data_IF_893439499199
#
_entry.id   IF_893439499199
#
_cell.length_a   1.000
_cell.length_b   1.000
_cell.length_c   1.000
_cell.angle_alpha   90.00
_cell.angle_beta   90.00
_cell.angle_gamma   90.00
#
_symmetry.space_group_name_H-M   'P 1'
#
loop_
_entity.id
_entity.type
_entity.pdbx_description
1 polymer ?
#
# COMPACT_ATOMS: atom_id res chain seq x y z
N UNK A 1 32.87 -8.40 -26.31
CA UNK A 1 32.73 -7.28 -26.26
C UNK A 1 32.47 -5.95 -27.01
N UNK A 2 31.34 -4.98 -26.53
CA UNK A 2 30.99 -4.24 -27.22
C UNK A 2 31.71 -2.67 -26.34
N UNK A 3 32.24 -1.84 -27.25
CA UNK A 3 32.83 -0.93 -27.25
C UNK A 3 31.74 -0.06 -27.16
N UNK A 4 30.87 0.47 -26.29
CA UNK A 4 29.69 1.56 -25.99
C UNK A 4 30.25 2.67 -26.44
N UNK A 5 30.14 3.55 -27.42
CA UNK A 5 31.03 4.55 -27.93
C UNK A 5 30.95 5.79 -27.02
N UNK A 6 31.94 6.27 -26.58
CA UNK A 6 31.42 7.50 -25.51
C UNK A 6 31.84 8.54 -26.14
N UNK A 7 31.42 8.91 -27.38
CA UNK A 7 31.41 9.91 -28.68
C UNK A 7 29.40 9.64 -28.42
N UNK A 8 28.97 9.02 -28.49
CA UNK A 8 27.39 9.28 -28.53
C UNK A 8 26.54 9.86 -26.81
N UNK A 9 27.46 9.37 -26.10
CA UNK A 9 26.68 9.80 -24.91
C UNK A 9 26.79 11.32 -24.27
N UNK A 10 28.31 12.08 -24.98
CA UNK A 10 28.76 13.26 -25.02
C UNK A 10 27.62 13.78 -26.30
N UNK A 11 27.31 13.84 -27.03
CA UNK A 11 26.32 14.27 -27.39
C UNK A 11 24.92 14.24 -27.41
N UNK A 12 24.26 13.53 -26.72
CA UNK A 12 23.23 13.23 -25.75
C UNK A 12 22.45 14.03 -25.14
N UNK A 13 24.25 14.19 -24.04
CA UNK A 13 24.45 15.01 -22.78
C UNK A 13 24.08 16.58 -23.46
N UNK A 14 24.62 17.20 -24.67
CA UNK A 14 24.78 18.28 -25.15
C UNK A 14 23.09 19.15 -25.53
N UNK A 15 22.57 18.24 -25.87
CA UNK A 15 21.32 18.24 -26.28
C UNK A 15 20.01 18.76 -25.35
N UNK A 16 19.81 17.99 -24.06
CA UNK A 16 19.15 18.62 -23.20
C UNK A 16 19.60 19.21 -22.16
N UNK A 17 20.81 20.19 -22.43
CA UNK A 17 21.45 21.46 -21.79
C UNK A 17 20.08 22.76 -21.94
N UNK A 18 19.89 23.28 -21.16
CA UNK A 18 19.69 24.31 -21.49
C UNK A 18 20.36 25.69 -21.86
N UNK A 19 19.99 26.33 -23.22
CA UNK A 19 21.12 26.52 -24.16
C UNK A 19 22.04 27.92 -23.30
N UNK A 20 23.39 27.42 -22.46
CA UNK A 20 24.28 28.40 -22.36
C UNK A 20 23.73 30.18 -22.60
N UNK A 21 23.69 30.78 -21.79
CA UNK A 21 24.64 31.02 -20.58
C UNK A 21 22.86 30.71 -19.63
N UNK A 22 21.75 30.80 -19.84
CA UNK A 22 20.67 31.05 -18.49
C UNK A 22 20.57 29.76 -18.09
N UNK A 23 21.54 28.41 -17.94
CA UNK A 23 21.70 27.04 -17.27
C UNK A 23 22.26 27.40 -15.71
N UNK A 24 23.31 28.58 -16.53
CA UNK A 24 24.23 28.64 -15.58
C UNK A 24 24.12 29.73 -14.58
N UNK A 25 22.91 30.86 -14.73
CA UNK A 25 22.31 31.73 -14.47
C UNK A 25 21.20 31.07 -13.46
N UNK A 26 20.15 30.61 -14.08
CA UNK A 26 19.17 29.28 -12.93
C UNK A 26 19.46 28.46 -11.77
N UNK A 27 21.05 27.91 -11.81
CA UNK A 27 21.74 27.51 -10.82
C UNK A 27 22.32 28.06 -10.01
N UNK A 28 23.21 29.36 -10.42
CA UNK A 28 23.47 30.05 -9.68
C UNK A 28 22.42 31.34 -8.49
N UNK A 29 21.30 31.65 -9.04
CA UNK A 29 20.01 32.45 -8.54
C UNK A 29 19.99 31.44 -7.19
N UNK A 30 19.62 29.80 -7.89
CA UNK A 30 19.01 29.30 -6.93
C UNK A 30 19.66 28.52 -5.56
N UNK A 31 21.19 28.56 -6.09
CA UNK A 31 22.01 28.13 -5.08
C UNK A 31 22.46 29.40 -4.12
N UNK A 32 22.17 30.96 -4.28
CA UNK A 32 21.90 31.88 -3.41
C UNK A 32 20.84 31.71 -2.36
N UNK A 33 19.50 31.36 -3.36
CA UNK A 33 18.82 31.24 -2.48
C UNK A 33 18.53 30.02 -1.57
N UNK A 34 18.93 29.27 -1.52
CA UNK A 34 18.85 28.10 -0.60
C UNK A 34 20.47 27.92 0.08
N UNK A 35 21.41 29.01 -0.27
CA UNK A 35 22.36 29.08 0.86
C UNK A 35 22.01 30.39 2.01
N UNK A 36 21.18 31.24 2.05
CA UNK A 36 20.73 31.91 2.99
C UNK A 36 20.35 31.58 4.34
N UNK A 37 19.12 30.57 3.98
CA UNK A 37 18.58 30.09 5.11
C UNK A 37 19.43 29.04 5.77
N UNK A 38 20.46 28.15 4.77
CA UNK A 38 21.15 27.41 5.79
C UNK A 38 22.65 27.90 6.42
N UNK A 39 22.67 29.09 5.92
CA UNK A 39 23.73 29.88 6.26
C UNK A 39 23.20 30.36 7.77
N UNK A 40 22.16 30.79 7.70
CA UNK A 40 21.69 31.26 9.16
C UNK A 40 21.89 30.24 10.15
N UNK A 41 20.94 28.83 9.93
CA UNK A 41 21.22 27.98 10.84
C UNK A 41 22.51 26.84 11.38
N UNK A 42 23.22 27.25 10.06
CA UNK A 42 24.90 27.03 10.15
C UNK A 42 25.45 28.15 11.22
N UNK A 43 25.37 29.40 11.08
CA UNK A 43 26.18 30.22 11.59
C UNK A 43 25.52 30.09 13.15
N UNK A 44 24.44 29.99 13.44
CA UNK A 44 23.82 29.93 15.14
C UNK A 44 24.40 28.38 15.89
N UNK A 45 24.08 27.22 14.72
CA UNK A 45 24.78 26.37 15.36
C UNK A 45 26.70 26.07 15.75
N UNK A 46 27.42 26.53 14.87
CA UNK A 46 28.59 26.73 15.02
C UNK A 46 29.74 27.50 15.91
N UNK A 47 30.46 26.75 16.33
CA UNK A 47 30.98 28.11 17.41
C UNK A 47 31.90 29.02 16.70
N UNK A 48 31.88 30.26 17.75
CA UNK A 48 32.08 31.53 16.94
C UNK A 48 33.57 31.47 17.46
N UNK A 49 34.28 31.30 15.90
CA UNK A 49 35.80 31.33 16.12
C UNK A 49 35.98 33.02 16.28
N UNK A 50 36.05 33.55 17.11
CA UNK A 50 35.97 35.38 17.50
C UNK A 50 37.47 36.33 16.42
N UNK A 51 37.33 35.93 15.04
CA UNK A 51 38.30 36.46 14.37
C UNK A 51 38.15 37.87 14.19
N UNK A 52 39.46 38.39 13.59
CA UNK A 52 39.32 39.97 13.01
C UNK A 52 38.51 39.85 11.85
N UNK A 53 37.34 41.22 12.25
CA UNK A 53 36.26 41.21 11.19
C UNK A 53 35.56 40.60 10.60
N UNK A 54 35.26 39.66 11.80
CA UNK A 54 34.45 38.47 11.17
C UNK A 54 34.33 37.75 9.97
N UNK A 55 35.77 37.58 9.55
CA UNK A 55 36.22 36.66 8.41
C UNK A 55 35.72 34.83 8.16
N UNK A 56 35.61 34.89 9.33
CA UNK A 56 34.84 33.44 9.88
C UNK A 56 33.59 33.43 8.78
N UNK A 57 32.49 34.66 9.48
CA UNK A 57 31.29 34.28 8.55
C UNK A 57 31.18 34.75 7.11
N UNK A 58 31.85 35.71 6.16
CA UNK A 58 32.34 35.43 4.77
C UNK A 58 32.59 34.36 4.28
N UNK A 59 33.74 33.72 5.14
CA UNK A 59 34.12 31.98 4.29
C UNK A 59 33.08 31.52 4.88
N UNK A 60 32.59 31.24 5.71
CA UNK A 60 31.54 30.37 5.89
C UNK A 60 30.06 30.33 4.85
N UNK A 61 30.07 31.99 4.48
CA UNK A 61 29.17 32.01 3.33
C UNK A 61 29.35 31.86 2.18
N UNK A 62 31.08 31.91 1.73
CA UNK A 62 31.09 31.49 0.59
C UNK A 62 31.81 29.85 0.16
N UNK A 63 32.09 29.64 1.04
CA UNK A 63 32.15 27.90 1.33
C UNK A 63 30.77 27.22 1.19
N UNK A 64 30.35 27.48 1.80
CA UNK A 64 28.44 27.22 1.63
C UNK A 64 27.89 27.32 0.08
N UNK A 65 28.12 28.29 -0.33
CA UNK A 65 27.77 28.64 -1.89
C UNK A 65 28.19 27.93 -2.49
N UNK A 66 29.80 27.59 -2.34
CA UNK A 66 30.77 26.72 -3.46
C UNK A 66 29.94 25.46 -3.12
N UNK A 67 29.59 24.62 -1.59
CA UNK A 67 29.03 23.42 -1.74
C UNK A 67 28.00 23.16 -2.33
N UNK A 68 27.13 24.01 -2.28
CA UNK A 68 25.20 24.30 -2.50
C UNK A 68 25.64 24.16 -4.40
N UNK A 69 26.06 25.07 -4.58
CA UNK A 69 26.14 25.10 -6.20
C UNK A 69 27.39 24.33 -6.52
N UNK A 70 28.09 23.57 -6.57
CA UNK A 70 28.17 22.23 -7.05
C UNK A 70 27.86 20.90 -6.70
N UNK A 71 26.78 21.13 -5.50
CA UNK A 71 25.97 19.77 -5.35
C UNK A 71 24.88 20.06 -6.75
N UNK A 72 24.18 21.38 -6.55
CA UNK A 72 23.32 21.23 -7.84
C UNK A 72 23.90 21.16 -8.86
N UNK A 73 24.91 21.64 -9.29
CA UNK A 73 25.52 21.22 -10.85
C UNK A 73 25.47 19.99 -10.70
N UNK A 74 26.03 19.18 -10.09
CA UNK A 74 26.37 17.96 -10.00
C UNK A 74 25.25 16.97 -10.03
N UNK A 75 24.18 17.20 -9.51
CA UNK A 75 22.88 16.55 -9.51
C UNK A 75 22.18 16.75 -10.85
N UNK A 76 22.27 18.13 -11.08
CA UNK A 76 21.57 17.81 -13.27
C UNK A 76 21.92 16.82 -13.89
N UNK A 77 23.02 15.79 -13.23
CA UNK A 77 23.63 14.97 -14.38
C UNK A 77 22.78 13.66 -13.90
N UNK A 78 22.68 13.89 -12.27
CA UNK A 78 21.63 12.50 -11.69
C UNK A 78 20.32 12.30 -11.68
N UNK A 79 19.57 13.94 -11.93
CA UNK A 79 18.29 14.12 -12.70
C UNK A 79 18.10 13.37 -14.01
N UNK A 80 18.86 13.71 -14.59
CA UNK A 80 18.53 13.53 -16.18
C UNK A 80 18.80 11.63 -15.89
N UNK A 81 19.64 10.87 -15.24
CA UNK A 81 19.60 10.04 -15.17
C UNK A 81 18.71 9.05 -14.81
N UNK A 82 18.23 9.96 -13.51
CA UNK A 82 16.89 9.02 -12.90
C UNK A 82 15.67 9.37 -14.20
N UNK A 83 15.77 10.30 -13.99
CA UNK A 83 14.37 10.26 -15.74
C UNK A 83 14.68 9.56 -16.69
N UNK A 84 15.65 8.56 -17.47
CA UNK A 84 16.15 8.04 -18.04
C UNK A 84 15.89 6.43 -18.13
N UNK A 85 16.59 6.57 -16.57
CA UNK A 85 16.19 5.06 -15.98
C UNK A 85 14.64 4.81 -15.61
N UNK A 86 13.42 6.04 -15.43
CA UNK A 86 12.54 5.83 -15.21
C UNK A 86 11.25 5.63 -16.45
N UNK A 87 11.98 5.74 -17.47
CA UNK A 87 11.29 5.84 -18.75
C UNK A 87 11.76 4.22 -19.22
N UNK A 88 13.26 3.92 -19.09
CA UNK A 88 13.66 2.86 -19.62
C UNK A 88 12.68 1.59 -19.08
N UNK A 89 13.14 2.04 -17.64
CA UNK A 89 12.08 1.27 -16.44
C UNK A 89 10.00 0.74 -17.12
N UNK A 90 9.75 2.11 -17.64
CA UNK A 90 8.56 2.06 -17.96
C UNK A 90 7.98 1.11 -19.53
N UNK A 91 9.19 1.76 -20.39
CA UNK A 91 9.19 1.06 -21.70
C UNK A 91 9.72 -0.51 -21.33
N UNK A 92 10.76 -1.16 -20.87
CA UNK A 92 10.43 -2.67 -20.28
C UNK A 92 9.15 -3.00 -19.83
N UNK A 93 8.69 -2.53 -18.78
CA UNK A 93 7.37 -2.85 -18.09
C UNK A 93 6.14 -3.08 -18.92
N UNK A 94 6.07 -1.89 -19.76
CA UNK A 94 4.88 -1.74 -20.81
C UNK A 94 5.38 -2.62 -22.12
N UNK A 95 6.22 -3.26 -22.41
CA UNK A 95 6.20 -4.67 -23.82
C UNK A 95 6.48 -6.00 -23.08
N UNK A 96 6.84 -6.40 -21.25
CA UNK A 96 7.35 -7.58 -20.95
C UNK A 96 6.47 -7.67 -19.90
N UNK A 97 5.68 -6.20 -19.27
CA UNK A 97 4.89 -6.57 -17.66
C UNK A 97 3.23 -6.11 -18.11
N UNK A 98 2.71 -6.00 -16.80
CA UNK A 98 0.86 -5.86 -16.79
C UNK A 98 1.13 -4.41 -16.67
N UNK A 99 2.21 -3.22 -16.44
CA UNK A 99 2.35 -1.86 -16.05
C UNK A 99 2.95 -1.08 -16.92
N UNK A 100 2.23 -0.51 -17.85
CA UNK A 100 2.07 0.53 -19.23
C UNK A 100 1.81 2.26 -19.06
N UNK A 101 1.77 2.89 -20.02
CA UNK A 101 1.62 4.25 -19.86
C UNK A 101 -0.02 4.69 -19.79
N UNK A 102 -0.76 3.75 -19.89
CA UNK A 102 -2.27 4.05 -19.70
C UNK A 102 -2.87 3.70 -18.05
N UNK A 103 -1.60 2.62 -17.51
CA UNK A 103 -1.78 2.53 -15.86
C UNK A 103 -1.47 3.70 -15.28
N UNK A 104 -0.35 4.17 -16.07
CA UNK A 104 0.34 5.21 -15.16
C UNK A 104 -0.40 6.75 -15.37
N UNK A 105 -1.33 6.77 -16.41
CA UNK A 105 -2.55 7.91 -16.29
C UNK A 105 -4.03 7.24 -15.44
N UNK A 106 -4.30 6.27 -15.49
CA UNK A 106 -5.36 5.67 -14.68
C UNK A 106 -4.86 5.63 -13.27
N UNK A 107 -3.89 5.50 -12.71
CA UNK A 107 -3.71 5.82 -11.20
C UNK A 107 -3.34 7.62 -10.67
N UNK A 108 -2.68 8.08 -11.89
CA UNK A 108 -2.77 9.67 -11.78
C UNK A 108 -3.96 10.05 -11.67
N UNK A 109 -5.07 9.67 -12.18
CA UNK A 109 -6.45 9.93 -12.57
C UNK A 109 -7.32 9.82 -11.48
N UNK A 110 -7.24 8.63 -11.02
CA UNK A 110 -8.14 8.04 -9.95
C UNK A 110 -7.30 9.07 -8.76
N UNK A 111 -6.14 8.72 -8.24
CA UNK A 111 -5.44 9.81 -7.15
C UNK A 111 -6.61 11.35 -7.00
N UNK A 112 -6.57 12.09 -8.68
CA UNK A 112 -6.91 13.15 -8.39
C UNK A 112 -8.40 12.93 -8.16
N UNK A 113 -8.81 11.98 -8.80
CA UNK A 113 -10.69 12.21 -8.47
C UNK A 113 -10.80 11.38 -6.91
N UNK A 114 -10.04 10.87 -6.39
CA UNK A 114 -9.87 10.46 -4.59
C UNK A 114 -9.29 11.61 -3.99
N UNK A 115 -8.59 12.80 -4.49
CA UNK A 115 -8.36 14.11 -4.00
C UNK A 115 -9.35 14.71 -4.05
N UNK A 116 -9.79 14.82 -4.87
CA UNK A 116 -11.40 16.14 -5.29
C UNK A 116 -12.35 15.65 -4.05
N UNK A 117 -12.66 14.66 -4.24
CA UNK A 117 -14.29 14.11 -3.05
C UNK A 117 -13.65 13.74 -1.93
N UNK A 118 -12.45 13.96 -0.99
CA UNK A 118 -11.98 13.77 0.15
C UNK A 118 -11.95 15.11 0.68
N UNK A 119 -12.52 15.77 1.88
CA UNK A 119 -12.39 16.83 2.57
C UNK A 119 -10.78 16.92 3.14
N UNK A 120 -10.27 16.14 2.93
CA UNK A 120 -8.92 15.83 3.56
C UNK A 120 -7.88 15.55 2.52
N UNK A 121 -7.34 15.99 1.36
CA UNK A 121 -6.43 15.13 0.48
C UNK A 121 -5.36 15.11 0.82
N UNK A 122 -4.72 15.71 1.70
CA UNK A 122 -3.04 15.44 2.24
C UNK A 122 -3.52 13.76 2.94
N UNK A 123 -3.93 13.27 3.24
CA UNK A 123 -4.20 12.61 4.30
C UNK A 123 -3.60 11.10 3.19
N UNK A 124 -4.28 10.95 1.85
CA UNK A 124 -4.83 10.16 0.72
C UNK A 124 -3.35 10.00 0.75
N UNK A 125 -2.61 11.31 0.24
CA UNK A 125 -1.06 11.12 -0.20
C UNK A 125 -0.17 10.57 1.15
N UNK A 126 -0.24 10.75 2.37
CA UNK A 126 0.20 10.74 3.74
C UNK A 126 0.02 8.72 3.90
N UNK A 127 -1.21 8.31 3.69
CA UNK A 127 -1.52 6.52 3.92
C UNK A 127 -1.09 6.40 2.56
N UNK A 128 -0.83 5.94 1.57
CA UNK A 128 -0.02 5.97 0.63
C UNK A 128 1.50 5.53 0.79
N UNK A 129 2.04 6.28 1.75
CA UNK A 129 3.23 7.04 1.94
C UNK A 129 3.59 6.06 2.71
N UNK A 130 2.59 6.10 3.83
CA UNK A 130 2.83 4.83 5.04
C UNK A 130 2.76 3.44 4.69
N UNK A 131 4.39 2.43 5.26
CA UNK A 131 4.17 1.24 5.20
C UNK A 131 3.65 0.86 5.58
N UNK A 132 2.44 -0.63 5.40
CA UNK A 132 2.04 -1.69 5.85
C UNK A 132 2.89 -1.64 7.34
N UNK A 133 2.26 -1.74 8.63
CA UNK A 133 3.08 -2.31 9.55
C UNK A 133 3.39 -3.70 9.40
N UNK A 134 4.67 -4.48 9.58
CA UNK A 134 4.71 -5.54 9.91
C UNK A 134 4.55 -6.34 8.57
N UNK A 135 4.68 -5.59 7.33
CA UNK A 135 4.67 -6.27 6.14
C UNK A 135 5.19 -7.36 5.69
N UNK A 136 6.08 -7.62 6.22
CA UNK A 136 6.95 -8.71 6.45
C UNK A 136 6.92 -9.92 6.93
N UNK A 137 6.05 -9.67 7.95
CA UNK A 137 6.24 -10.80 9.32
C UNK A 137 4.98 -11.20 8.62
N UNK A 138 3.98 -10.48 8.39
CA UNK A 138 2.35 -10.30 8.07
C UNK A 138 2.26 -11.81 6.68
N UNK A 139 3.33 -11.27 5.86
CA UNK A 139 2.99 -11.81 4.40
C UNK A 139 3.43 -13.51 4.64
N UNK A 140 4.75 -13.18 5.62
CA UNK A 140 5.07 -14.76 5.48
C UNK A 140 4.53 -15.77 7.00
N UNK A 141 3.37 -15.19 7.47
CA UNK A 141 2.53 -15.67 8.95
C UNK A 141 0.95 -15.92 7.86
N UNK A 142 1.10 -15.62 6.78
CA UNK A 142 -0.20 -16.12 5.98
C UNK A 142 -0.53 -17.47 5.75
N UNK A 143 1.28 -17.80 5.42
CA UNK A 143 1.19 -19.75 4.76
C UNK A 143 0.00 -20.12 4.41
N UNK A 144 -0.47 -19.78 3.22
CA UNK A 144 -1.41 -20.31 2.24
C UNK A 144 -1.78 -21.61 1.72
N UNK A 145 0.03 -21.79 1.74
CA UNK A 145 0.38 -23.48 1.39
C UNK A 145 0.42 -24.10 2.30
N UNK A 146 0.49 -23.82 3.32
CA UNK A 146 0.89 -24.94 4.07
C UNK A 146 -0.65 -25.61 4.50
N UNK A 147 -0.28 -27.27 4.19
CA UNK A 147 -1.66 -28.57 4.37
C UNK A 147 -3.09 -28.19 5.28
N UNK A 148 -2.66 -27.67 6.52
CA UNK A 148 -2.92 -27.55 8.23
C UNK A 148 -3.96 -26.38 7.39
N UNK A 149 -3.25 -24.99 7.05
CA UNK A 149 -4.23 -23.91 6.69
C UNK A 149 -5.23 -24.41 5.23
N UNK A 150 -4.90 -25.35 4.32
CA UNK A 150 -5.53 -25.81 3.06
C UNK A 150 -6.47 -26.75 3.37
N UNK A 151 -6.57 -27.50 4.20
CA UNK A 151 -6.80 -28.45 4.95
C UNK A 151 -8.24 -28.07 5.42
N UNK A 152 -8.03 -27.00 6.54
CA UNK A 152 -9.11 -26.64 7.20
C UNK A 152 -9.99 -25.45 6.29
N UNK A 153 -9.79 -24.92 5.22
CA UNK A 153 -10.28 -24.29 4.61
C UNK A 153 -11.28 -24.81 3.59
N UNK A 154 -10.70 -25.98 2.90
CA UNK A 154 -11.49 -26.96 2.60
C UNK A 154 -12.33 -27.75 3.55
N UNK A 155 -11.97 -28.06 4.54
CA UNK A 155 -13.22 -28.72 5.58
C UNK A 155 -14.49 -27.83 6.09
N UNK A 156 -14.19 -26.24 6.01
CA UNK A 156 -15.49 -25.20 5.91
C UNK A 156 -15.99 -25.38 4.83
N UNK A 157 -15.98 -25.67 3.72
CA UNK A 157 -16.51 -25.69 2.42
C UNK A 157 -17.33 -26.82 2.62
N UNK A 158 -17.02 -28.20 3.01
CA UNK A 158 -17.64 -29.08 3.11
C UNK A 158 -18.59 -29.41 4.24
N UNK A 159 -18.27 -28.48 5.64
CA UNK A 159 -19.01 -27.88 6.28
C UNK A 159 -20.21 -27.10 6.28
N UNK A 160 -20.16 -26.03 5.74
CA UNK A 160 -20.97 -24.72 5.50
C UNK A 160 -21.65 -24.68 4.12
N UNK A 161 -22.54 -24.58 3.56
CA UNK A 161 -22.84 -23.98 2.30
C UNK A 161 -22.55 -25.12 0.87
N UNK A 162 -22.53 -26.16 1.31
CA UNK A 162 -21.86 -27.38 0.41
C UNK A 162 -23.51 -27.70 -0.65
N UNK A 163 -24.61 -27.29 -0.35
CA UNK A 163 -25.85 -27.45 -1.22
C UNK A 163 -26.42 -26.71 -2.02
N UNK A 164 -25.86 -25.27 -2.30
CA UNK A 164 -26.45 -24.28 -2.23
C UNK A 164 -26.45 -24.57 -4.11
N UNK A 165 -27.90 -24.29 -4.80
CA UNK A 165 -28.19 -24.37 -6.38
C UNK A 165 -28.22 -23.10 -6.95
N UNK A 166 -28.26 -22.88 -8.09
CA UNK A 166 -28.28 -21.82 -8.71
C UNK A 166 -27.03 -20.47 -9.02
N UNK A 167 -26.21 -21.11 -7.89
CA UNK A 167 -25.24 -19.68 -8.11
C UNK A 167 -24.02 -20.28 -8.05
N UNK A 168 -23.55 -21.24 -9.41
CA UNK A 168 -22.57 -21.19 -9.59
C UNK A 168 -21.57 -20.56 -9.79
N UNK A 169 -21.74 -19.22 -10.93
CA UNK A 169 -21.05 -18.00 -11.00
C UNK A 169 -20.19 -17.75 -9.56
N UNK A 170 -20.88 -17.84 -8.33
CA UNK A 170 -20.71 -17.17 -6.78
C UNK A 170 -19.85 -17.82 -6.39
N UNK A 171 -19.76 -19.24 -6.65
CA UNK A 171 -19.17 -20.74 -5.90
C UNK A 171 -18.30 -20.63 -5.34
N UNK A 172 -16.90 -19.90 -5.63
CA UNK A 172 -15.97 -19.38 -4.70
C UNK A 172 -16.34 -18.37 -3.96
N UNK A 173 -17.18 -17.67 -3.79
CA UNK A 173 -17.21 -16.54 -3.34
C UNK A 173 -18.07 -17.11 -1.85
N UNK A 174 -19.36 -17.91 -2.29
CA UNK A 174 -19.76 -19.24 -1.20
C UNK A 174 -19.07 -19.58 -0.53
N UNK A 175 -17.67 -20.44 -1.05
CA UNK A 175 -16.97 -21.36 -0.32
C UNK A 175 -16.18 -20.06 0.54
N UNK A 176 -15.96 -18.93 0.22
CA UNK A 176 -15.14 -18.03 1.30
C UNK A 176 -15.87 -17.33 2.22
N UNK A 177 -17.58 -17.49 1.86
CA UNK A 177 -18.11 -17.13 2.82
C UNK A 177 -18.34 -18.73 4.19
N UNK A 178 -18.35 -19.69 3.78
CA UNK A 178 -18.17 -21.02 4.35
C UNK A 178 -16.53 -20.65 5.38
N UNK A 179 -15.63 -20.59 4.84
CA UNK A 179 -14.59 -20.29 5.32
C UNK A 179 -14.95 -18.94 6.82
N UNK A 180 -14.97 -18.01 6.64
CA UNK A 180 -16.02 -16.92 7.33
C UNK A 180 -16.70 -17.45 8.33
N UNK A 181 -17.52 -18.38 7.91
CA UNK A 181 -18.49 -18.75 9.53
C UNK A 181 -17.63 -19.69 10.13
N UNK A 182 -16.85 -20.55 9.52
CA UNK A 182 -16.27 -21.32 10.67
C UNK A 182 -15.26 -20.84 11.14
N UNK A 183 -14.40 -19.73 10.88
CA UNK A 183 -13.67 -19.13 11.67
C UNK A 183 -14.18 -17.60 12.62
N UNK A 184 -15.31 -17.15 12.53
CA UNK A 184 -16.05 -16.05 13.05
C UNK A 184 -16.73 -16.89 14.56
N UNK A 185 -17.57 -18.14 13.73
CA UNK A 185 -18.29 -18.69 14.59
C UNK A 185 -17.33 -19.68 16.25
N UNK A 186 -15.94 -19.65 15.61
CA UNK A 186 -15.22 -19.72 16.79
C UNK A 186 -14.22 -19.35 17.36
N UNK A 187 -13.89 -18.54 17.24
CA UNK A 187 -12.27 -17.19 16.87
C UNK A 187 -12.84 -16.59 18.99
N UNK A 188 -12.00 -16.56 19.11
CA UNK A 188 -11.92 -16.14 20.63
C UNK A 188 -10.85 -15.41 20.58
N UNK A 189 -11.23 -14.13 20.72
CA UNK A 189 -10.54 -12.90 21.12
C UNK A 189 -9.34 -12.62 22.35
N UNK A 190 -8.24 -12.74 22.09
CA UNK A 190 -6.73 -12.56 22.89
C UNK A 190 -6.39 -11.29 22.69
N UNK A 191 -5.79 -10.06 24.05
CA UNK A 191 -4.50 -9.55 23.35
C UNK A 191 -3.44 -9.95 23.51
N UNK A 192 -2.19 -9.22 23.08
CA UNK A 192 -1.62 -9.75 23.41
C UNK A 192 -0.60 -9.30 24.51
N UNK A 193 0.84 -9.64 24.67
CA UNK A 193 1.23 -9.50 25.53
C UNK A 193 1.54 -7.25 25.83
N UNK A 194 1.68 -7.28 27.18
CA UNK A 194 2.24 -5.95 27.15
C UNK A 194 3.16 -5.20 26.62
N UNK A 195 3.92 -5.77 26.03
CA UNK A 195 5.45 -5.48 25.59
C UNK A 195 5.87 -5.49 24.29
N UNK A 196 4.69 -5.68 23.42
CA UNK A 196 4.52 -5.67 22.14
C UNK A 196 3.80 -6.87 21.31
N UNK A 197 3.44 -5.96 20.05
CA UNK A 197 2.52 -7.24 19.38
C UNK A 197 3.21 -8.42 19.09
N UNK A 198 2.73 -9.72 18.87
CA UNK A 198 2.93 -10.91 18.26
C UNK A 198 1.95 -11.49 17.09
N UNK A 199 2.67 -11.55 16.13
CA UNK A 199 2.13 -11.96 14.81
C UNK A 199 2.38 -13.25 14.88
N UNK A 200 1.13 -14.33 14.92
CA UNK A 200 1.28 -15.74 14.84
C UNK A 200 0.61 -15.61 13.31
N UNK A 201 1.36 -17.25 12.86
CA UNK A 201 1.42 -17.92 12.03
C UNK A 201 -0.38 -18.37 11.99
N UNK A 202 -0.83 -17.98 10.67
CA UNK A 202 -2.14 -18.95 9.91
C UNK A 202 -2.69 -20.48 10.81
N UNK A 203 -0.86 -21.27 10.77
CA UNK A 203 -1.32 -22.64 11.42
C UNK A 203 -1.32 -22.99 12.99
N UNK A 204 -0.81 -21.33 13.58
CA UNK A 204 -0.73 -21.37 14.92
C UNK A 204 -1.97 -20.81 15.30
N UNK A 205 -2.45 -19.63 14.50
CA UNK A 205 -3.78 -19.03 15.15
C UNK A 205 -4.77 -20.41 15.06
N UNK A 206 -4.82 -21.27 13.90
CA UNK A 206 -6.00 -22.43 13.84
C UNK A 206 -5.82 -23.01 14.84
N UNK A 207 -4.73 -24.00 15.71
CA UNK A 207 -4.85 -24.79 16.81
C UNK A 207 -6.06 -24.21 17.73
N UNK A 208 -6.10 -23.15 17.91
CA UNK A 208 -7.13 -22.48 19.02
C UNK A 208 -8.00 -21.86 18.92
N UNK A 209 -7.74 -21.33 17.13
CA UNK A 209 -9.19 -20.43 16.69
C UNK A 209 -9.06 -18.73 17.72
N UNK A 210 -8.10 -18.39 18.16
CA UNK A 210 -7.84 -17.59 19.18
C UNK A 210 -6.35 -16.68 18.67
N UNK A 211 -6.78 -15.68 19.28
CA UNK A 211 -5.79 -14.09 18.33
C UNK A 211 -6.30 -13.13 18.78
N UNK A 212 -5.49 -11.98 18.44
CA UNK A 212 -5.68 -10.65 18.44
C UNK A 212 -6.41 -10.28 17.16
N UNK A 213 -6.64 -8.70 16.18
CA UNK A 213 -6.83 -8.62 15.11
C UNK A 213 -5.99 -8.97 14.51
N UNK A 214 -4.64 -9.01 14.57
CA UNK A 214 -3.58 -9.48 13.42
C UNK A 214 -3.92 -10.72 13.18
N UNK A 215 -3.90 -11.83 14.01
CA UNK A 215 -3.80 -13.10 13.97
C UNK A 215 -5.42 -13.41 12.88
N UNK A 216 -6.10 -12.88 13.66
CA UNK A 216 -7.76 -13.21 12.57
C UNK A 216 -7.80 -12.76 11.42
N UNK A 217 -7.33 -11.97 11.02
CA UNK A 217 -7.13 -10.86 9.63
C UNK A 217 -5.82 -11.98 8.79
N UNK A 218 -4.90 -12.70 9.55
CA UNK A 218 -3.76 -13.57 8.85
C UNK A 218 -4.88 -14.90 8.50
N UNK A 219 -5.19 -15.47 9.40
CA UNK A 219 -6.07 -16.72 9.33
C UNK A 219 -6.65 -16.84 8.08
N UNK A 220 -7.91 -15.57 8.13
CA UNK A 220 -9.14 -15.56 7.42
C UNK A 220 -8.41 -15.59 5.62
N UNK A 221 -7.54 -14.06 5.92
CA UNK A 221 -6.64 -14.25 4.57
C UNK A 221 -5.86 -15.59 3.90
N UNK A 222 -5.51 -16.15 5.17
CA UNK A 222 -4.83 -17.37 4.72
C UNK A 222 -5.44 -18.59 4.12
N UNK A 223 -6.25 -18.53 5.03
CA UNK A 223 -7.41 -19.43 4.68
C UNK A 223 -8.76 -19.77 3.09
N UNK A 224 -8.70 -17.82 2.83
CA UNK A 224 -9.57 -17.95 1.56
C UNK A 224 -8.22 -17.84 0.75
N UNK A 225 -7.18 -17.32 0.50
CA UNK A 225 -6.34 -17.78 -0.42
C UNK A 225 -5.71 -19.09 -0.40
N UNK A 226 -6.42 -20.11 -0.04
CA UNK A 226 -5.84 -21.08 -0.11
C UNK A 226 -7.24 -22.22 -0.93
N UNK A 227 -8.45 -21.43 -1.10
CA UNK A 227 -9.30 -21.99 -1.67
C UNK A 227 -9.13 -21.13 -2.58
N UNK A 228 -8.25 -20.19 -3.34
CA UNK A 228 -8.36 -19.20 -4.63
C UNK A 228 -9.58 -17.92 -4.22
N UNK A 229 -9.73 -17.55 -3.34
CA UNK A 229 -10.16 -16.15 -3.17
C UNK A 229 -8.81 -15.67 -3.17
N UNK A 230 -9.81 -14.13 -3.45
CA UNK A 230 -8.69 -12.86 -3.21
C UNK A 230 -8.96 -12.11 -2.12
N UNK A 231 -8.01 -12.34 -0.72
CA UNK A 231 -8.23 -11.80 0.72
C UNK A 231 -7.59 -10.48 -0.28
N UNK A 232 -7.52 -9.30 0.93
CA UNK A 232 -6.45 -8.27 1.33
C UNK A 232 -6.53 -7.63 2.83
N UNK A 233 -5.35 -6.99 3.49
CA UNK A 233 -5.61 -6.98 4.75
C UNK A 233 -5.83 -5.34 4.60
N UNK A 234 -6.44 -4.53 5.62
CA UNK A 234 -6.42 -3.03 5.61
C UNK A 234 -6.28 -2.69 7.48
N UNK A 235 -5.04 -1.87 7.22
CA UNK A 235 -4.84 -1.33 8.46
C UNK A 235 -5.74 -0.19 8.25
N UNK A 236 -6.25 0.00 10.04
CA UNK A 236 -6.72 1.56 10.25
C UNK A 236 -6.15 2.31 11.69
N UNK A 237 -6.84 3.00 12.07
CA UNK A 237 -5.68 3.48 13.64
C UNK A 237 -6.53 2.55 14.20
N UNK A 238 -4.92 1.43 14.59
CA UNK A 238 -5.31 0.65 16.08
C UNK A 238 -5.95 -0.66 15.61
N UNK A 239 -6.15 -1.39 14.06
CA UNK A 239 -7.05 -2.34 13.80
C UNK A 239 -6.71 -2.75 12.57
N UNK A 240 -6.37 -4.25 12.26
CA UNK A 240 -6.11 -4.78 11.09
C UNK A 240 -7.65 -5.42 10.95
N UNK A 241 -8.04 -5.80 9.86
CA UNK A 241 -9.25 -6.33 9.48
C UNK A 241 -8.89 -7.24 7.71
N UNK A 242 -9.69 -8.37 7.12
CA UNK A 242 -9.62 -8.74 6.44
C UNK A 242 -10.79 -8.53 5.28
N UNK A 243 -10.68 -8.30 4.09
CA UNK A 243 -11.54 -8.30 3.20
C UNK A 243 -11.62 -9.06 2.26
N UNK A 244 -12.50 -9.28 1.17
CA UNK A 244 -12.69 -10.62 -0.01
C UNK A 244 -12.84 -9.18 -1.38
N UNK A 245 -12.25 -9.44 -2.29
CA UNK A 245 -12.74 -9.27 -3.87
C UNK A 245 -14.37 -10.11 -4.12
N UNK A 246 -14.99 -9.26 -4.08
CA UNK A 246 -16.33 -9.91 -4.54
C UNK A 246 -16.64 -9.66 -6.14
N UNK A 247 -15.88 -8.79 -7.19
CA UNK A 247 -16.22 -8.56 -8.45
C UNK A 247 -16.76 -7.01 -8.28
N UNK A 248 -17.69 -6.64 -9.28
CA UNK A 248 -18.12 -5.01 -9.37
C UNK A 248 -19.57 -4.92 -8.88
N UNK A 249 -20.02 -3.76 -9.02
CA UNK A 249 -21.06 -3.49 -8.02
C UNK A 249 -22.31 -4.26 -8.57
N UNK A 250 -22.33 -4.90 -10.02
CA UNK A 250 -23.42 -5.81 -9.87
C UNK A 250 -23.68 -7.39 -9.74
N UNK A 251 -22.28 -7.53 -8.79
CA UNK A 251 -21.78 -8.45 -8.55
C UNK A 251 -22.27 -8.53 -6.91
N UNK A 252 -22.27 -7.48 -6.41
CA UNK A 252 -22.69 -6.85 -4.92
C UNK A 252 -24.02 -7.24 -4.90
N UNK A 253 -24.92 -6.97 -5.64
CA UNK A 253 -26.51 -7.26 -5.38
C UNK A 253 -26.85 -8.32 -5.24
N UNK A 254 -26.31 -9.41 -6.03
CA UNK A 254 -26.19 -11.13 -5.65
C UNK A 254 -25.76 -11.18 -4.62
N UNK A 255 -24.55 -10.97 -4.31
CA UNK A 255 -23.66 -11.34 -3.24
C UNK A 255 -24.61 -10.76 -1.61
N UNK A 256 -25.20 -9.63 -1.58
CA UNK A 256 -26.16 -8.97 -1.07
C UNK A 256 -27.37 -9.96 -0.43
N UNK A 257 -27.85 -10.34 -2.10
CA UNK A 257 -28.97 -11.23 -1.76
C UNK A 257 -28.58 -12.59 -0.88
N UNK A 258 -27.55 -12.99 -1.44
CA UNK A 258 -27.13 -14.41 -1.03
C UNK A 258 -26.70 -14.10 0.67
N UNK A 259 -25.78 -13.24 1.28
CA UNK A 259 -25.79 -13.20 2.44
C UNK A 259 -27.21 -12.70 2.99
N UNK A 260 -28.11 -12.16 2.75
CA UNK A 260 -29.15 -11.61 3.81
C UNK A 260 -30.41 -12.72 3.80
N UNK A 261 -30.56 -13.46 2.53
CA UNK A 261 -31.95 -14.35 2.31
C UNK A 261 -31.06 -15.86 2.39
N UNK A 262 -30.01 -15.97 2.30
CA UNK A 262 -29.27 -17.41 1.81
C UNK A 262 -28.34 -17.99 2.66
N UNK A 263 -27.44 -16.98 3.18
CA UNK A 263 -26.42 -17.88 3.69
C UNK A 263 -26.16 -17.33 5.19
N UNK A 264 -26.51 -16.25 5.14
CA UNK A 264 -26.61 -15.94 6.76
C UNK A 264 -27.65 -14.61 7.15
N UNK A 265 -29.21 -15.32 6.52
CA UNK A 265 -30.36 -14.75 6.34
C UNK A 265 -30.77 -13.78 8.11
N UNK A 266 -30.17 -15.25 9.22
CA UNK A 266 -30.15 -14.67 10.52
C UNK A 266 -29.70 -13.57 11.35
N UNK A 267 -27.99 -13.60 11.04
CA UNK A 267 -27.10 -13.20 11.34
C UNK A 267 -27.09 -11.81 10.39
N UNK A 268 -27.23 -11.77 9.40
CA UNK A 268 -27.62 -10.31 8.79
C UNK A 268 -29.13 -9.77 8.99
N UNK A 269 -29.81 -10.10 9.39
CA UNK A 269 -31.50 -9.57 9.93
C UNK A 269 -31.30 -7.89 9.89
N UNK A 270 -31.92 -7.12 8.46
CA UNK A 270 -32.09 -5.49 9.11
C UNK A 270 -30.27 -5.22 9.16
N UNK A 271 -29.45 -5.69 8.95
CA UNK A 271 -28.19 -5.36 8.55
C UNK A 271 -28.03 -4.10 7.10
N UNK A 272 -26.91 -3.78 7.30
CA UNK A 272 -26.68 -3.10 6.39
C UNK A 272 -25.01 -3.75 5.83
N UNK A 273 -24.75 -4.00 4.97
CA UNK A 273 -23.21 -4.74 4.38
C UNK A 273 -22.36 -3.19 3.89
N UNK A 274 -21.18 -3.55 4.57
CA UNK A 274 -20.15 -2.63 4.27
C UNK A 274 -18.76 -3.20 3.37
N UNK A 275 -18.71 -2.39 2.51
CA UNK A 275 -17.60 -2.78 1.50
C UNK A 275 -17.12 -1.65 1.17
N UNK A 276 -16.00 -1.62 0.76
CA UNK A 276 -15.25 -0.35 -0.09
C UNK A 276 -14.98 -0.80 -1.97
N UNK A 277 -15.05 0.09 -2.57
CA UNK A 277 -14.62 0.68 -4.01
C UNK A 277 -13.71 1.05 -4.16
N UNK A 278 -12.17 -0.12 -4.28
CA UNK A 278 -11.29 0.49 -4.74
C UNK A 278 -11.40 1.79 -6.22
N UNK A 279 -9.70 1.88 -6.83
CA UNK A 279 -9.16 3.06 -7.64
C UNK A 279 -10.17 2.43 -9.16
N UNK A 280 -9.96 1.21 -9.22
CA UNK A 280 -10.44 0.08 -10.83
C UNK A 280 -12.03 -0.07 -10.49
N UNK A 281 -12.98 0.34 -9.52
CA UNK A 281 -14.13 0.34 -9.35
C UNK A 281 -14.18 -1.19 -8.81
N UNK A 282 -13.55 -2.20 -8.66
CA UNK A 282 -13.77 -3.37 -7.68
C UNK A 282 -14.44 -2.93 -6.43
N UNK A 283 -14.95 -4.12 -5.93
CA UNK A 283 -15.90 -4.23 -4.76
C UNK A 283 -15.17 -5.17 -3.76
N UNK A 284 -15.07 -4.82 -2.71
CA UNK A 284 -14.25 -5.71 -1.54
C UNK A 284 -15.18 -5.25 -0.47
N UNK A 285 -15.47 -6.45 -0.17
CA UNK A 285 -16.43 -6.69 1.03
C UNK A 285 -16.00 -7.25 2.62
N UNK A 286 -16.12 -6.24 3.59
CA UNK A 286 -15.80 -6.61 5.20
C UNK A 286 -15.76 -8.28 5.47
N UNK A 287 -14.50 -8.91 6.32
CA UNK A 287 -14.71 -9.89 6.70
C UNK A 287 -14.04 -10.02 8.09
N UNK A 288 -13.96 -8.45 8.91
CA UNK A 288 -13.76 -8.74 10.46
C UNK A 288 -14.97 -9.44 11.12
N UNK A 289 -14.20 -9.64 12.55
CA UNK A 289 -14.66 -10.81 13.52
C UNK A 289 -15.52 -10.02 14.29
N UNK A 290 -15.99 -8.68 13.87
CA UNK A 290 -16.46 -8.03 14.49
C UNK A 290 -18.03 -8.42 14.09
N UNK A 291 -18.13 -9.02 13.22
CA UNK A 291 -19.44 -9.60 12.68
C UNK A 291 -19.51 -11.11 12.69
N UNK A 292 -21.08 -11.45 12.91
CA UNK A 292 -21.42 -12.90 12.42
C UNK A 292 -21.76 -12.97 10.73
N UNK A 293 -21.43 -12.09 10.10
CA UNK A 293 -21.87 -11.56 8.85
C UNK A 293 -20.71 -11.42 8.00
N UNK A 294 -20.44 -11.73 6.96
CA UNK A 294 -19.84 -10.97 6.02
C UNK A 294 -20.58 -9.49 5.91
N UNK A 295 -19.68 -8.53 5.26
CA UNK A 295 -20.08 -7.13 5.52
C UNK A 295 -20.48 -6.65 6.49
N UNK A 296 -20.21 -7.07 8.01
CA UNK A 296 -20.22 -5.85 9.08
C UNK A 296 -19.45 -4.69 9.23
N UNK A 297 -19.92 -3.92 9.87
CA UNK A 297 -19.25 -2.55 10.18
C UNK A 297 -17.59 -2.20 10.36
N UNK A 298 -17.20 -1.55 9.80
CA UNK A 298 -15.78 -1.36 10.37
C UNK A 298 -15.93 -0.55 11.44
N UNK A 299 -14.85 -0.79 12.20
CA UNK A 299 -14.59 -0.39 13.25
C UNK A 299 -13.93 1.14 13.01
N UNK A 300 -13.24 1.72 11.68
CA UNK A 300 -12.71 2.93 11.66
C UNK A 300 -13.11 2.85 10.22
N UNK A 301 -13.38 3.89 9.45
CA UNK A 301 -13.54 4.41 8.23
C UNK A 301 -12.03 4.68 7.72
N UNK A 302 -11.45 5.23 8.49
CA UNK A 302 -9.86 5.40 7.75
C UNK A 302 -8.75 4.62 7.82
N UNK A 303 -8.58 4.23 6.25
CA UNK A 303 -7.89 3.40 5.57
C UNK A 303 -6.18 3.77 5.83
N UNK A 304 -6.01 3.32 6.69
CA UNK A 304 -4.42 3.87 6.69
C UNK A 304 -2.76 2.85 5.71
N UNK A 305 -3.55 1.84 5.12
CA UNK A 305 -2.96 0.76 4.15
C UNK A 305 -3.47 -0.36 3.73
N UNK A 306 -3.22 -0.77 2.80
CA UNK A 306 -3.99 -1.72 2.65
C UNK A 306 -2.56 -2.91 1.90
N UNK A 307 -2.72 -4.24 2.19
CA UNK A 307 -2.08 -5.37 1.42
C UNK A 307 -3.21 -6.35 0.63
N UNK A 308 -2.76 -6.62 -0.67
CA UNK A 308 -3.47 -7.48 -1.28
C UNK A 308 -2.49 -8.48 -1.28
N UNK A 309 -3.34 -9.98 -1.48
CA UNK A 309 -2.68 -11.10 -1.62
C UNK A 309 -3.07 -11.81 -3.17
N UNK A 310 -2.52 -11.09 -4.35
CA UNK A 310 -2.59 -12.03 -5.41
C UNK A 310 -2.00 -12.96 -5.65
#
# INVERSE_FOLDING_TARGET
MIQLNKTNFQTVKTKLQLKKPWDSFVILVLSILITIPLFIIFHENLINPNWIFSLDRIILFFVLLAVIHYTLYSLRTIIIICIVLYFLVLIYSSLFGNFNFNSVFDDYNSMLYSMNNNPYPQDIIIAKLLPFPNKTQITKAIEYENPKVRNFAVFATSRHFKNIRGYSEYRNIIQCFAVFKEINSRWNYVNDPKDGDYIATASESLLYFSGDCDDHSILMAASIKAIGGTPRLIHTKGHIYPEIWIGSMKDLENVNYLVKNVLFAQESYKKQLNYHIDERGQVWLNLDYTAKYPGGPFMSEEILGALTLE
#
